data_IF_315298826634
#
_entry.id   IF_315298826634
#
_cell.length_a   1.000
_cell.length_b   1.000
_cell.length_c   1.000
_cell.angle_alpha   90.00
_cell.angle_beta   90.00
_cell.angle_gamma   90.00
#
_symmetry.space_group_name_H-M   'P 1'
#
loop_
_entity.id
_entity.type
_entity.pdbx_description
1 polymer ?
#
# COMPACT_ATOMS: atom_id res chain seq x y z
N UNK A 1 -2.48 -7.38 37.89
CA UNK A 1 -2.01 -7.65 36.77
C UNK A 1 -2.93 -8.44 36.07
N UNK A 2 -3.75 -9.53 36.16
CA UNK A 2 -4.74 -10.44 34.86
C UNK A 2 -5.66 -9.01 34.35
N UNK A 3 -6.15 -8.18 35.18
CA UNK A 3 -7.08 -7.55 34.39
C UNK A 3 -6.66 -6.42 33.47
N UNK A 4 -5.57 -6.05 33.50
CA UNK A 4 -4.67 -5.26 33.12
C UNK A 4 -4.07 -6.14 31.43
N UNK A 5 -3.29 -6.84 31.43
CA UNK A 5 -3.07 -7.63 30.44
C UNK A 5 -4.49 -8.03 29.64
N UNK A 6 -5.31 -8.39 30.02
CA UNK A 6 -6.65 -8.77 29.24
C UNK A 6 -7.11 -7.47 28.09
N UNK A 7 -7.03 -6.71 28.76
CA UNK A 7 -7.28 -5.48 27.73
C UNK A 7 -6.25 -4.93 26.67
N UNK A 8 -5.21 -5.55 26.71
CA UNK A 8 -4.08 -5.37 25.15
C UNK A 8 -4.21 -6.69 24.45
N UNK A 9 -4.83 -7.94 24.85
CA UNK A 9 -5.11 -8.89 24.00
C UNK A 9 -6.12 -8.57 22.51
N UNK A 10 -6.79 -8.06 22.49
CA UNK A 10 -7.39 -7.62 21.36
C UNK A 10 -6.57 -7.12 20.24
N UNK A 11 -5.01 -6.64 20.61
CA UNK A 11 -4.40 -5.64 20.46
C UNK A 11 -3.06 -6.19 20.01
N UNK A 12 -3.01 -7.03 20.56
CA UNK A 12 -2.18 -7.83 20.50
C UNK A 12 -2.31 -8.87 19.63
N UNK A 13 -3.60 -9.56 19.22
CA UNK A 13 -4.20 -10.37 18.38
C UNK A 13 -4.37 -9.27 16.95
N UNK A 14 -4.34 -8.23 16.78
CA UNK A 14 -4.25 -7.67 15.44
C UNK A 14 -3.17 -7.34 15.02
N UNK A 15 -2.47 -7.19 15.71
CA UNK A 15 -0.56 -7.37 15.73
C UNK A 15 -0.54 -8.46 14.59
N UNK A 16 -0.73 -9.54 15.81
CA UNK A 16 -0.02 -10.30 15.69
C UNK A 16 -0.23 -11.16 14.33
N UNK A 17 -1.88 -11.25 13.74
CA UNK A 17 -2.16 -11.36 12.44
C UNK A 17 -1.87 -11.08 11.44
N UNK A 18 -1.28 -9.32 11.43
CA UNK A 18 -0.56 -8.40 10.19
C UNK A 18 0.79 -9.00 10.57
N UNK A 19 1.11 -9.21 11.23
CA UNK A 19 2.35 -9.29 11.63
C UNK A 19 2.86 -11.09 11.10
N UNK A 20 1.68 -11.85 11.15
CA UNK A 20 2.27 -13.56 10.62
C UNK A 20 1.40 -13.48 9.03
N UNK A 21 0.73 -13.24 9.15
CA UNK A 21 -0.26 -12.92 7.91
C UNK A 21 -1.55 -14.01 7.49
N UNK A 22 -1.98 -14.73 9.15
CA UNK A 22 -2.67 -15.45 9.30
C UNK A 22 -3.32 -15.27 10.83
N UNK A 23 -5.18 -15.46 10.67
CA UNK A 23 -5.52 -15.43 11.92
C UNK A 23 -5.05 -16.47 12.69
N UNK A 24 -4.84 -17.45 12.27
CA UNK A 24 -4.35 -18.73 13.23
C UNK A 24 -3.64 -18.70 13.51
N UNK A 25 -2.18 -18.50 12.75
CA UNK A 25 -0.98 -18.36 13.25
C UNK A 25 -0.91 -16.88 14.51
N UNK A 26 -1.55 -15.63 13.87
CA UNK A 26 -1.42 -14.78 14.82
C UNK A 26 -1.76 -15.05 16.10
N UNK A 27 -3.56 -16.01 16.52
CA UNK A 27 -4.26 -16.09 17.47
C UNK A 27 -3.26 -16.98 18.23
N UNK A 28 -2.59 -18.30 17.63
CA UNK A 28 -1.49 -19.25 18.11
C UNK A 28 -0.56 -18.44 18.62
N UNK A 29 0.50 -17.29 18.63
CA UNK A 29 1.42 -16.73 18.91
C UNK A 29 1.03 -16.19 19.91
N UNK A 30 -0.25 -15.49 20.14
CA UNK A 30 -0.60 -14.64 21.19
C UNK A 30 -0.42 -15.49 22.56
N UNK A 31 -1.40 -16.99 22.02
CA UNK A 31 -2.10 -17.88 23.40
C UNK A 31 -0.40 -18.20 23.55
N UNK A 32 0.38 -18.78 22.83
CA UNK A 32 1.60 -19.42 23.01
C UNK A 32 2.80 -18.54 24.55
N UNK A 33 2.95 -16.64 24.03
CA UNK A 33 3.10 -15.97 24.74
C UNK A 33 2.77 -16.06 25.80
N UNK A 34 0.87 -15.79 26.17
CA UNK A 34 0.35 -15.87 27.33
C UNK A 34 0.47 -17.34 27.97
N UNK A 35 0.71 -18.04 27.54
CA UNK A 35 1.12 -19.14 27.96
C UNK A 35 2.75 -19.16 29.03
N UNK A 36 3.58 -18.55 28.04
CA UNK A 36 4.55 -19.27 28.72
C UNK A 36 5.29 -17.52 29.91
N UNK A 37 4.20 -16.78 29.44
CA UNK A 37 4.19 -16.09 30.85
C UNK A 37 3.41 -16.24 31.97
N UNK A 38 2.58 -17.01 32.16
CA UNK A 38 1.67 -17.99 32.85
C UNK A 38 2.61 -18.80 33.69
N UNK A 39 3.20 -19.30 32.60
CA UNK A 39 4.31 -20.71 33.52
C UNK A 39 5.87 -19.90 33.96
N UNK A 40 5.87 -18.52 33.95
CA UNK A 40 7.21 -17.94 34.19
C UNK A 40 8.27 -18.06 33.56
N UNK A 41 8.30 -18.60 32.07
CA UNK A 41 9.07 -19.14 30.98
C UNK A 41 9.43 -17.31 30.60
N UNK A 42 8.51 -16.64 30.00
CA UNK A 42 9.09 -15.46 29.57
C UNK A 42 8.69 -14.18 31.02
N UNK A 43 9.43 -13.46 31.01
CA UNK A 43 9.49 -12.02 32.28
C UNK A 43 8.88 -11.25 31.31
N UNK A 44 7.79 -10.40 32.37
CA UNK A 44 7.79 -9.02 31.59
C UNK A 44 8.59 -7.98 32.50
N UNK A 45 9.57 -7.42 31.66
CA UNK A 45 10.13 -6.16 31.82
C UNK A 45 9.41 -4.83 32.96
N UNK A 46 9.45 -4.98 34.00
CA UNK A 46 8.78 -3.91 34.69
C UNK A 46 9.62 -2.31 34.85
N UNK A 47 11.01 -2.60 33.98
CA UNK A 47 11.63 -1.08 33.72
C UNK A 47 10.76 -0.77 32.73
N UNK A 48 10.06 -1.28 31.90
CA UNK A 48 9.06 -0.93 30.55
C UNK A 48 7.53 -0.50 30.63
N UNK A 49 6.69 0.18 30.04
CA UNK A 49 5.33 0.15 29.98
C UNK A 49 4.59 -0.91 29.77
N UNK A 50 3.78 -1.48 30.70
CA UNK A 50 3.44 -2.72 30.41
C UNK A 50 3.02 -2.87 28.99
N UNK A 51 2.38 -2.10 28.14
CA UNK A 51 2.24 -2.64 26.94
C UNK A 51 3.38 -2.79 25.70
N UNK A 52 4.43 -2.00 26.01
CA UNK A 52 5.84 -2.17 25.46
C UNK A 52 6.29 -3.42 25.73
N UNK A 53 5.92 -4.18 26.98
CA UNK A 53 6.96 -5.27 27.90
C UNK A 53 5.97 -6.55 27.04
N UNK A 54 4.43 -5.98 26.84
CA UNK A 54 3.56 -7.29 26.13
C UNK A 54 4.13 -7.67 24.55
N UNK A 55 4.43 -6.76 23.99
CA UNK A 55 4.53 -6.92 22.67
C UNK A 55 5.66 -7.19 22.76
N UNK A 56 7.06 -6.73 23.34
CA UNK A 56 8.61 -8.18 23.66
C UNK A 56 8.43 -9.11 24.04
N UNK A 57 7.32 -9.11 25.24
CA UNK A 57 7.06 -11.11 25.02
C UNK A 57 6.93 -11.68 24.00
N UNK A 58 5.53 -11.30 23.15
CA UNK A 58 4.97 -11.92 22.00
C UNK A 58 6.62 -12.03 20.82
N UNK A 59 7.07 -10.42 21.08
CA UNK A 59 8.56 -11.19 19.59
C UNK A 59 9.33 -12.34 20.28
N UNK A 60 10.21 -12.27 21.46
CA UNK A 60 10.77 -13.90 21.95
C UNK A 60 10.23 -14.63 21.63
N UNK A 61 8.58 -14.67 21.30
CA UNK A 61 8.29 -16.47 21.24
C UNK A 61 8.12 -16.51 20.02
N UNK A 62 7.79 -15.35 19.29
CA UNK A 62 7.63 -15.56 17.65
C UNK A 62 9.28 -15.55 16.81
N UNK A 63 10.04 -15.05 17.08
CA UNK A 63 11.36 -15.22 16.97
C UNK A 63 12.22 -16.59 17.44
N UNK A 64 11.27 -17.08 17.98
CA UNK A 64 12.22 -18.77 18.57
C UNK A 64 11.24 -19.83 17.59
N UNK A 65 10.13 -19.33 16.98
CA UNK A 65 9.03 -20.34 16.29
C UNK A 65 8.67 -19.72 14.66
N UNK A 66 8.86 -19.19 13.93
CA UNK A 66 8.33 -18.50 12.75
C UNK A 66 8.72 -19.20 11.35
N UNK A 67 7.48 -19.88 10.98
CA UNK A 67 6.98 -20.18 10.01
C UNK A 67 5.90 -19.72 9.33
N UNK A 68 5.40 -19.09 8.12
CA UNK A 68 4.58 -18.96 7.74
C UNK A 68 3.43 -19.90 6.57
N UNK A 69 2.15 -19.92 7.18
CA UNK A 69 1.65 -20.66 6.06
C UNK A 69 -0.13 -19.70 6.21
N UNK A 70 -0.45 -20.12 5.24
CA UNK A 70 -1.51 -19.99 4.46
C UNK A 70 -2.18 -18.41 3.66
N UNK A 71 -2.72 -18.25 2.98
CA UNK A 71 -2.74 -17.44 1.23
C UNK A 71 -3.55 -16.05 1.91
N UNK A 72 -2.58 -15.00 1.96
CA UNK A 72 -3.72 -13.82 2.63
C UNK A 72 -3.93 -13.17 1.24
N UNK A 73 -5.12 -12.28 1.80
CA UNK A 73 -5.44 -11.39 0.97
C UNK A 73 -4.46 -10.23 0.13
N UNK A 74 -4.64 -9.75 -0.74
CA UNK A 74 -3.37 -8.86 -1.69
C UNK A 74 -3.14 -7.71 -0.78
N UNK A 75 -3.34 -7.10 0.52
CA UNK A 75 -2.88 -6.08 0.88
C UNK A 75 -2.02 -6.76 1.99
N UNK A 76 -2.63 -8.04 2.23
CA UNK A 76 -2.16 -8.79 3.13
C UNK A 76 -0.36 -9.70 2.82
N UNK A 77 -0.78 -9.76 1.12
CA UNK A 77 0.46 -10.50 0.22
C UNK A 77 1.50 -9.69 -0.08
N UNK A 78 1.12 -8.59 0.11
CA UNK A 78 2.17 -7.27 -0.08
C UNK A 78 2.85 -7.22 1.25
N UNK A 79 2.33 -7.18 2.41
CA UNK A 79 2.82 -6.90 3.24
C UNK A 79 3.96 -8.15 4.10
N UNK A 80 3.52 -9.31 3.69
CA UNK A 80 4.04 -10.63 3.82
C UNK A 80 5.09 -10.96 3.09
N UNK A 81 5.01 -10.26 1.78
CA UNK A 81 6.40 -10.18 0.91
C UNK A 81 7.29 -9.64 1.71
N UNK A 82 7.26 -8.22 2.49
CA UNK A 82 7.78 -7.87 2.89
C UNK A 82 8.93 -8.65 3.94
N UNK A 83 10.21 -8.40 4.36
CA UNK A 83 11.31 -9.50 5.26
C UNK A 83 10.30 -8.57 6.61
N UNK A 84 10.42 -10.12 7.34
CA UNK A 84 10.13 -10.39 8.46
C UNK A 84 9.98 -9.11 9.56
N UNK A 85 11.76 -8.70 9.62
CA UNK A 85 12.08 -7.40 10.82
C UNK A 85 11.66 -6.07 10.30
N UNK A 86 11.51 -5.92 8.80
CA UNK A 86 10.91 -4.77 8.45
C UNK A 86 9.46 -4.55 8.27
N UNK A 87 9.20 -5.51 8.76
CA UNK A 87 7.29 -5.70 9.00
C UNK A 87 7.11 -5.42 10.18
N UNK A 88 8.08 -5.91 11.02
CA UNK A 88 7.58 -5.78 12.40
C UNK A 88 7.59 -4.26 12.50
N UNK A 89 8.72 -3.60 12.08
CA UNK A 89 9.35 -2.47 12.73
C UNK A 89 7.80 -1.23 12.17
N UNK A 90 7.47 -1.33 10.82
CA UNK A 90 6.62 -0.83 10.21
C UNK A 90 5.10 -1.21 11.21
N UNK A 91 4.76 -2.51 11.30
CA UNK A 91 3.33 -2.43 12.04
C UNK A 91 3.71 -1.92 13.58
N UNK A 92 4.80 -1.91 14.05
CA UNK A 92 4.45 -0.86 15.52
C UNK A 92 4.59 0.39 14.94
N UNK A 93 4.99 1.37 14.36
CA UNK A 93 4.89 2.50 14.31
C UNK A 93 3.38 2.55 13.47
N UNK A 94 3.23 1.86 12.55
CA UNK A 94 2.19 2.62 11.29
C UNK A 94 0.73 2.34 11.98
N UNK A 95 0.37 0.98 12.85
CA UNK A 95 -0.75 0.56 12.83
C UNK A 95 -0.74 0.56 14.38
N UNK A 96 0.60 0.71 15.63
CA UNK A 96 0.40 0.10 17.14
C UNK A 96 0.59 1.59 17.80
N UNK A 97 0.85 2.48 17.10
CA UNK A 97 1.26 4.13 17.23
C UNK A 97 2.17 3.81 18.62
N UNK A 98 2.99 3.30 18.32
CA UNK A 98 4.50 3.31 18.96
C UNK A 98 5.55 4.22 18.62
N UNK A 99 6.14 5.00 19.33
CA UNK A 99 7.24 6.17 19.01
C UNK A 99 8.50 5.20 18.64
N UNK A 100 9.04 5.51 17.71
CA UNK A 100 10.60 4.72 17.36
C UNK A 100 11.53 3.99 18.21
N UNK A 101 11.26 4.88 19.26
CA UNK A 101 12.53 4.60 20.70
C UNK A 101 11.64 3.24 21.51
N UNK A 102 10.01 3.60 21.64
CA UNK A 102 9.69 2.41 22.12
C UNK A 102 9.33 1.16 21.04
N UNK A 103 9.56 1.24 19.88
CA UNK A 103 9.35 0.08 19.21
C UNK A 103 10.83 -0.72 18.89
N UNK A 104 11.84 -0.04 19.03
CA UNK A 104 13.04 -0.39 19.60
C UNK A 104 13.47 -1.28 20.41
N UNK A 105 12.61 -1.26 21.66
CA UNK A 105 13.07 -2.14 23.13
C UNK A 105 11.84 -2.95 22.70
N UNK A 106 10.90 -2.96 22.23
CA UNK A 106 10.19 -4.31 21.66
C UNK A 106 10.80 -4.88 21.35
N UNK A 107 11.29 -4.62 20.07
CA UNK A 107 12.06 -5.66 19.25
C UNK A 107 13.60 -6.21 20.08
N UNK A 108 14.21 -5.30 21.03
CA UNK A 108 15.61 -5.68 21.91
C UNK A 108 16.88 -5.30 21.00
N UNK A 109 16.65 -4.01 20.05
CA UNK A 109 17.57 -3.59 19.38
C UNK A 109 17.66 -2.16 19.27
N UNK A 110 18.94 -1.50 18.88
CA UNK A 110 19.09 -0.10 18.95
C UNK A 110 18.09 0.76 18.08
N UNK A 111 18.02 2.17 18.18
CA UNK A 111 17.04 2.82 17.52
C UNK A 111 17.72 2.86 16.32
N UNK A 112 19.04 3.10 16.21
CA UNK A 112 19.82 3.18 14.51
C UNK A 112 19.20 2.20 14.31
N UNK A 113 19.68 1.09 14.41
CA UNK A 113 19.27 -0.58 13.93
C UNK A 113 17.33 -0.42 13.52
N UNK A 114 16.95 0.16 14.32
CA UNK A 114 15.13 0.46 14.20
C UNK A 114 14.94 0.83 13.01
N UNK A 115 15.47 2.58 13.45
CA UNK A 115 15.43 3.47 11.33
C UNK A 115 15.73 2.66 10.37
N UNK A 116 16.93 2.17 10.18
CA UNK A 116 17.16 1.26 9.36
C UNK A 116 16.18 0.44 9.01
N UNK A 117 15.91 -0.29 9.44
CA UNK A 117 14.55 -1.65 9.35
C UNK A 117 13.53 -0.50 9.51
N UNK A 118 12.61 0.15 9.60
CA UNK A 118 11.68 1.28 9.33
C UNK A 118 11.68 2.28 7.71
N UNK A 119 13.25 1.99 7.64
CA UNK A 119 13.76 3.43 6.31
C UNK A 119 13.54 1.90 5.25
N UNK A 120 13.73 0.39 5.21
CA UNK A 120 13.94 -0.35 4.41
C UNK A 120 12.41 -1.06 4.12
N UNK A 121 11.14 -0.58 5.20
CA UNK A 121 9.75 -1.08 5.38
C UNK A 121 9.15 -0.17 3.90
N UNK A 122 9.92 1.29 4.38
CA UNK A 122 9.10 2.27 3.18
C UNK A 122 9.89 2.33 1.96
N UNK A 123 11.11 1.45 1.93
CA UNK A 123 11.77 1.65 0.34
C UNK A 123 11.25 0.21 -0.15
N UNK A 124 10.56 -0.74 0.42
CA UNK A 124 10.03 -1.91 0.56
C UNK A 124 8.62 -1.54 -0.12
N UNK A 125 7.91 -1.09 0.51
CA UNK A 125 6.56 -0.42 0.18
C UNK A 125 6.14 0.67 -1.54
N UNK A 126 7.60 1.28 -1.15
CA UNK A 126 7.04 2.28 -2.27
C UNK A 126 7.72 0.88 -3.81
N UNK A 127 8.70 0.63 -3.90
CA UNK A 127 9.20 -0.28 -5.02
C UNK A 127 7.83 -1.48 -5.30
N UNK A 128 7.07 -1.87 -4.00
CA UNK A 128 5.90 -3.30 -4.67
C UNK A 128 4.89 -1.75 -5.48
N UNK A 129 4.78 -0.22 -5.21
CA UNK A 129 3.91 0.28 -5.60
C UNK A 129 4.28 0.78 -6.95
N UNK A 130 5.90 0.73 -7.46
CA UNK A 130 6.21 1.13 -8.76
C UNK A 130 5.68 0.43 -9.89
N UNK A 131 5.33 0.79 -10.87
CA UNK A 131 4.42 0.79 -12.12
C UNK A 131 4.81 1.22 -13.36
N UNK A 132 4.23 0.69 -14.51
CA UNK A 132 4.74 1.49 -15.69
C UNK A 132 3.09 2.51 -16.12
N UNK A 133 3.47 3.69 -16.11
CA UNK A 133 2.37 4.67 -16.53
C UNK A 133 2.37 4.88 -17.69
N UNK A 134 1.11 5.24 -18.19
CA UNK A 134 0.85 5.62 -20.01
C UNK A 134 0.36 6.60 -19.15
N UNK A 135 0.81 8.00 -20.26
CA UNK A 135 -0.12 9.39 -19.95
C UNK A 135 -0.36 9.63 -21.64
N UNK A 136 -1.74 10.09 -21.45
CA UNK A 136 -2.60 10.62 -22.58
C UNK A 136 -2.93 11.86 -22.60
N UNK A 137 -2.04 13.21 -23.05
CA UNK A 137 -1.96 14.23 -22.94
C UNK A 137 -1.67 14.67 -24.24
N UNK A 138 -1.92 15.82 -24.69
CA UNK A 138 -1.92 16.43 -26.57
C UNK A 138 -0.69 17.68 -26.05
N UNK A 139 -1.15 18.42 -24.68
CA UNK A 139 -0.24 19.71 -24.35
C UNK A 139 1.09 18.76 -23.73
N UNK A 140 2.61 19.47 -24.90
CA UNK A 140 3.43 18.89 -24.73
C UNK A 140 4.01 19.27 -23.21
N UNK A 141 3.68 20.53 -22.55
CA UNK A 141 4.18 20.65 -21.18
C UNK A 141 3.58 20.17 -20.28
N UNK A 142 2.27 20.37 -20.00
CA UNK A 142 1.68 19.39 -19.43
C UNK A 142 2.17 17.69 -19.17
N UNK A 143 2.50 17.59 -20.30
CA UNK A 143 2.86 15.81 -20.55
C UNK A 143 4.05 15.47 -19.92
N UNK A 144 5.15 17.10 -19.94
CA UNK A 144 6.64 16.92 -19.32
C UNK A 144 6.57 16.73 -17.97
N UNK A 145 5.57 17.97 -17.33
CA UNK A 145 5.54 17.86 -15.85
C UNK A 145 4.86 16.63 -15.31
N UNK A 146 3.81 16.22 -16.22
CA UNK A 146 3.38 15.04 -15.68
C UNK A 146 4.51 13.65 -15.47
N UNK A 147 5.35 13.73 -16.48
CA UNK A 147 6.48 12.61 -16.64
C UNK A 147 7.22 13.08 -15.35
N UNK A 148 7.64 14.08 -15.08
CA UNK A 148 8.61 14.65 -14.25
C UNK A 148 7.74 13.97 -12.70
N UNK A 149 6.47 13.96 -12.39
CA UNK A 149 6.03 13.96 -11.29
C UNK A 149 6.01 12.18 -10.79
N UNK A 150 5.30 11.60 -11.86
CA UNK A 150 5.95 10.19 -12.04
C UNK A 150 6.57 9.26 -11.71
N UNK A 151 8.03 9.91 -11.94
CA UNK A 151 9.00 9.51 -12.01
C UNK A 151 9.37 9.73 -10.65
N UNK A 152 9.47 11.26 -10.34
CA UNK A 152 9.76 11.10 -8.67
C UNK A 152 9.22 10.40 -7.75
N UNK A 153 8.05 9.65 -8.24
CA UNK A 153 7.15 8.95 -7.16
C UNK A 153 7.93 7.27 -7.75
N UNK A 154 9.31 7.36 -8.11
CA UNK A 154 9.57 6.17 -8.60
C UNK A 154 9.30 5.44 -9.51
N UNK A 155 7.81 5.90 -10.46
CA UNK A 155 7.21 4.93 -11.42
C UNK A 155 7.93 4.95 -12.97
N UNK A 156 7.54 4.37 -13.84
CA UNK A 156 8.55 4.44 -15.17
C UNK A 156 7.02 4.83 -16.21
N UNK A 157 7.26 6.11 -16.40
CA UNK A 157 6.52 6.34 -17.43
C UNK A 157 7.08 5.37 -19.19
N UNK A 158 6.00 4.90 -19.88
CA UNK A 158 6.16 3.71 -20.79
C UNK A 158 5.79 4.77 -22.35
N UNK A 159 4.85 5.36 -22.25
CA UNK A 159 4.58 6.38 -23.32
C UNK A 159 3.52 7.36 -22.99
N UNK A 160 3.59 8.86 -24.09
CA UNK A 160 2.71 9.36 -24.01
C UNK A 160 2.42 9.71 -25.07
N UNK A 161 0.87 9.37 -25.21
CA UNK A 161 0.19 9.14 -26.12
C UNK A 161 -0.40 10.73 -26.49
N UNK A 162 -0.65 11.16 -27.55
CA UNK A 162 -1.07 12.30 -27.72
C UNK A 162 -2.90 12.47 -28.72
N UNK A 163 -2.74 11.46 -29.19
CA UNK A 163 -4.38 10.93 -29.31
C UNK A 163 -4.63 9.56 -28.81
N UNK A 164 -6.20 9.60 -29.37
CA UNK A 164 -6.54 8.32 -28.58
C UNK A 164 -6.01 7.16 -29.11
N UNK A 165 -5.66 6.83 -31.01
CA UNK A 165 -5.36 6.15 -31.28
C UNK A 165 -3.65 5.40 -30.71
N UNK A 166 -2.66 6.64 -30.65
CA UNK A 166 -1.44 6.52 -30.05
C UNK A 166 -1.58 5.82 -28.84
N UNK A 167 -2.37 6.23 -27.85
CA UNK A 167 -2.43 6.18 -26.48
C UNK A 167 -2.87 4.45 -26.39
N UNK A 168 -3.80 3.96 -27.25
CA UNK A 168 -3.98 2.38 -27.02
C UNK A 168 -3.38 1.79 -27.85
N UNK A 169 -2.25 1.95 -28.85
CA UNK A 169 -1.08 1.27 -29.35
C UNK A 169 -0.23 1.22 -28.34
N UNK A 170 0.04 2.43 -27.61
CA UNK A 170 1.21 2.33 -26.40
C UNK A 170 0.87 1.40 -25.57
N UNK A 171 -0.49 1.41 -25.22
CA UNK A 171 -0.90 0.59 -24.01
C UNK A 171 -0.97 -1.02 -24.13
N UNK A 172 -0.51 -1.33 -25.69
CA UNK A 172 -0.70 -3.08 -26.28
C UNK A 172 0.33 -3.15 -26.04
N UNK A 173 1.61 -2.50 -26.63
CA UNK A 173 2.90 -2.71 -26.89
C UNK A 173 3.35 -2.78 -25.22
N UNK A 174 3.30 -1.62 -23.95
CA UNK A 174 3.91 -1.73 -23.02
C UNK A 174 2.85 -2.01 -21.89
N UNK A 175 1.70 -2.90 -21.81
CA UNK A 175 0.75 -3.07 -21.24
C UNK A 175 0.88 -2.29 -19.46
N UNK A 176 0.62 -0.84 -19.75
CA UNK A 176 0.80 0.08 -18.33
C UNK A 176 -0.03 -0.64 -17.14
N UNK A 177 0.37 -0.37 -15.79
CA UNK A 177 -0.58 -0.79 -14.50
C UNK A 177 -1.13 0.76 -14.16
N UNK A 178 -0.87 2.00 -14.81
CA UNK A 178 -1.66 3.07 -14.35
C UNK A 178 -1.70 3.94 -15.73
N UNK A 179 -3.24 4.63 -15.65
CA UNK A 179 -3.18 5.63 -17.12
C UNK A 179 -2.99 6.66 -16.28
N UNK A 180 -2.26 8.28 -16.82
CA UNK A 180 -3.06 9.49 -16.69
C UNK A 180 -3.64 9.80 -18.34
N UNK A 181 -5.14 10.14 -18.06
CA UNK A 181 -5.42 10.58 -19.25
C UNK A 181 -6.10 12.11 -19.04
N UNK A 182 -5.81 12.66 -19.95
CA UNK A 182 -6.86 13.91 -20.34
C UNK A 182 -7.73 13.37 -20.88
N UNK A 183 -8.83 14.03 -21.04
CA UNK A 183 -10.43 14.24 -21.41
C UNK A 183 -10.43 14.44 -22.92
N UNK A 184 -9.70 15.88 -22.94
CA UNK A 184 -9.52 16.52 -24.04
C UNK A 184 -8.51 16.12 -25.45
N UNK A 185 -8.10 15.96 -26.17
CA UNK A 185 -7.20 16.19 -26.94
C UNK A 185 -7.42 16.54 -28.05
N UNK A 186 -6.16 16.95 -28.56
CA UNK A 186 -6.26 18.51 -29.45
C UNK A 186 -6.53 18.32 -31.36
N UNK A 187 -6.39 16.84 -31.37
CA UNK A 187 -6.73 16.13 -32.95
C UNK A 187 -8.40 15.76 -32.46
N UNK A 188 -9.62 16.43 -31.28
CA UNK A 188 -10.89 15.69 -31.29
C UNK A 188 -11.38 14.33 -30.51
N UNK A 189 -10.18 13.61 -30.59
CA UNK A 189 -10.83 12.56 -29.83
C UNK A 189 -10.53 12.45 -28.11
N UNK A 190 -10.55 11.41 -27.58
CA UNK A 190 -11.12 11.61 -26.41
C UNK A 190 -10.50 10.21 -25.42
N UNK A 191 -9.50 11.27 -24.52
CA UNK A 191 -8.94 10.53 -23.28
C UNK A 191 -9.87 9.08 -23.02
N UNK A 192 -11.03 9.51 -22.58
CA UNK A 192 -12.39 8.79 -21.95
C UNK A 192 -12.22 7.71 -22.70
N UNK A 193 -12.80 7.69 -24.10
CA UNK A 193 -12.83 6.49 -25.43
C UNK A 193 -11.52 5.91 -25.16
N UNK A 194 -10.23 6.19 -25.25
CA UNK A 194 -8.91 5.63 -25.25
C UNK A 194 -9.18 4.44 -23.72
N UNK A 195 -9.19 5.49 -22.78
CA UNK A 195 -9.32 4.73 -21.71
C UNK A 195 -9.90 3.38 -21.72
N UNK A 196 -11.10 3.62 -21.86
CA UNK A 196 -12.45 2.90 -22.48
C UNK A 196 -11.88 1.67 -23.46
N UNK A 197 -11.45 1.58 -24.15
CA UNK A 197 -10.36 0.87 -25.27
C UNK A 197 -9.35 0.05 -24.46
N UNK A 198 -8.92 0.63 -23.74
CA UNK A 198 -7.45 -0.01 -22.73
C UNK A 198 -8.20 -1.18 -22.38
N UNK A 199 -9.24 -0.63 -21.26
CA UNK A 199 -9.52 -1.04 -20.27
C UNK A 199 -10.63 -2.29 -20.46
N UNK A 200 -10.83 -2.43 -21.61
CA UNK A 200 -11.36 -3.91 -22.64
C UNK A 200 -10.64 -4.87 -22.45
N UNK A 201 -9.27 -4.74 -22.15
CA UNK A 201 -8.00 -6.03 -22.22
C UNK A 201 -7.54 -5.85 -20.85
N UNK A 202 -6.89 -4.33 -20.67
CA UNK A 202 -6.59 -4.31 -19.13
C UNK A 202 -7.36 -3.80 -17.84
N UNK A 203 -6.82 -4.41 -16.66
CA UNK A 203 -8.08 -4.24 -15.53
C UNK A 203 -6.94 -3.22 -14.27
N UNK A 204 -6.43 -1.84 -15.08
CA UNK A 204 -5.69 -0.87 -14.51
C UNK A 204 -6.52 0.09 -13.92
N UNK A 205 -6.01 1.13 -13.17
CA UNK A 205 -6.60 1.57 -12.48
C UNK A 205 -6.46 3.02 -13.82
N UNK A 206 -7.19 4.16 -13.95
CA UNK A 206 -7.04 5.57 -14.65
C UNK A 206 -7.66 6.09 -13.54
N UNK A 207 -6.80 7.59 -13.88
CA UNK A 207 -6.77 8.72 -13.45
C UNK A 207 -7.22 9.80 -14.35
N UNK A 208 -8.21 10.31 -14.51
CA UNK A 208 -8.46 11.66 -15.50
C UNK A 208 -8.14 12.65 -15.03
N UNK A 209 -7.60 13.61 -15.35
CA UNK A 209 -6.75 15.43 -15.43
C UNK A 209 -7.43 15.85 -16.40
N UNK A 210 -8.24 16.90 -16.20
CA UNK A 210 -8.96 18.17 -16.86
C UNK A 210 -9.78 19.41 -16.52
N UNK A 211 -9.92 20.31 -17.33
CA UNK A 211 -10.28 21.65 -16.84
C UNK A 211 -11.61 21.59 -16.80
N UNK A 212 -12.78 20.44 -16.94
CA UNK A 212 -13.79 20.55 -17.11
C UNK A 212 -14.61 18.96 -16.54
N UNK A 213 -13.83 18.77 -15.05
CA UNK A 213 -15.08 17.73 -14.12
C UNK A 213 -16.39 17.69 -14.64
N UNK A 214 -16.99 18.66 -14.80
CA UNK A 214 -18.11 18.88 -14.53
C UNK A 214 -18.68 18.12 -15.82
N UNK A 215 -17.93 17.66 -17.20
CA UNK A 215 -18.77 16.72 -17.74
C UNK A 215 -18.55 15.39 -17.15
N UNK A 216 -17.88 14.75 -15.98
CA UNK A 216 -18.16 13.91 -15.80
C UNK A 216 -18.60 13.53 -14.70
N UNK A 217 -19.05 14.52 -14.23
CA UNK A 217 -19.37 14.46 -12.75
C UNK A 217 -21.03 14.64 -12.87
N UNK A 218 -21.92 13.90 -13.78
CA UNK A 218 -22.86 14.29 -13.86
C UNK A 218 -24.11 13.41 -13.37
N UNK A 219 -23.84 12.73 -12.65
CA UNK A 219 -24.69 11.09 -12.03
C UNK A 219 -25.00 10.40 -12.55
N UNK A 220 -25.13 10.88 -14.07
CA UNK A 220 -26.17 9.78 -15.19
C UNK A 220 -25.23 8.48 -15.53
N UNK A 221 -23.75 8.59 -15.33
CA UNK A 221 -23.22 7.61 -15.49
C UNK A 221 -22.12 6.92 -14.26
N UNK A 222 -21.44 5.90 -14.40
CA UNK A 222 -20.07 5.63 -13.32
C UNK A 222 -18.99 6.30 -13.28
N UNK A 223 -18.77 7.42 -12.31
CA UNK A 223 -18.10 8.37 -11.95
C UNK A 223 -16.60 8.04 -12.18
N UNK A 224 -15.64 8.31 -12.76
CA UNK A 224 -14.52 8.41 -12.33
C UNK A 224 -13.95 7.69 -11.08
N UNK A 225 -13.09 7.17 -10.50
CA UNK A 225 -13.14 6.96 -9.28
C UNK A 225 -11.66 8.17 -8.58
N UNK A 226 -10.70 8.05 -9.67
CA UNK A 226 -9.77 9.00 -9.64
C UNK A 226 -9.61 10.14 -10.76
N UNK A 227 -9.98 11.53 -10.20
CA UNK A 227 -9.66 12.66 -11.09
C UNK A 227 -8.73 13.83 -10.21
N UNK A 228 -8.59 15.01 -11.26
CA UNK A 228 -7.50 15.78 -11.39
C UNK A 228 -8.59 16.69 -11.83
N UNK A 229 -8.26 17.80 -11.15
CA UNK A 229 -8.42 19.36 -12.07
C UNK A 229 -7.54 20.36 -12.57
N UNK A 230 -7.45 20.63 -13.53
CA UNK A 230 -6.01 21.21 -14.16
C UNK A 230 -6.56 23.04 -13.72
N UNK A 231 -6.10 23.92 -13.28
CA UNK A 231 -4.44 23.34 -12.87
C UNK A 231 -4.41 22.51 -11.57
N UNK A 232 -3.30 21.75 -11.38
CA UNK A 232 -2.68 21.01 -10.44
C UNK A 232 -1.64 21.25 -9.84
N UNK A 233 -1.31 20.72 -8.84
CA UNK A 233 -0.24 21.07 -7.75
C UNK A 233 0.20 19.58 -7.77
N UNK A 234 1.45 19.22 -7.77
CA UNK A 234 2.26 18.39 -7.68
C UNK A 234 2.43 17.20 -6.74
N UNK A 235 1.73 17.62 -5.34
CA UNK A 235 1.09 17.09 -4.29
C UNK A 235 -0.22 16.28 -4.38
N UNK A 236 -0.95 16.74 -5.51
CA UNK A 236 -2.23 16.70 -5.18
C UNK A 236 -2.11 15.10 -6.45
N UNK A 237 -1.22 15.38 -7.74
CA UNK A 237 -0.89 14.22 -8.53
C UNK A 237 -0.29 13.48 -7.80
N UNK A 238 1.03 13.31 -6.77
CA UNK A 238 1.27 12.64 -6.21
C UNK A 238 0.33 11.48 -5.07
N UNK A 239 -0.66 12.38 -4.55
CA UNK A 239 -1.12 11.65 -3.41
C UNK A 239 -2.41 10.93 -4.41
N UNK A 240 -2.83 11.20 -5.34
CA UNK A 240 -4.36 10.67 -6.27
C UNK A 240 -3.62 9.23 -7.17
N UNK A 241 -2.23 9.68 -7.67
CA UNK A 241 -1.46 8.17 -7.93
C UNK A 241 -1.15 7.35 -7.27
N UNK A 242 -0.64 7.79 -5.81
CA UNK A 242 -0.32 6.91 -4.57
C UNK A 242 -1.93 6.32 -4.22
N UNK A 243 -3.08 6.79 -4.10
CA UNK A 243 -4.27 6.13 -3.88
C UNK A 243 -4.61 5.03 -4.73
N UNK A 244 -4.93 5.22 -6.06
CA UNK A 244 -5.62 4.80 -7.26
C UNK A 244 -4.65 3.75 -7.19
N UNK A 245 -3.34 3.75 -7.22
CA UNK A 245 -2.54 2.46 -6.86
C UNK A 245 -2.68 1.76 -5.38
N UNK A 246 -2.97 2.23 -4.61
CA UNK A 246 -3.28 1.55 -3.44
C UNK A 246 -4.65 0.41 -3.36
N UNK A 247 -5.89 1.31 -4.14
CA UNK A 247 -7.19 1.22 -3.82
C UNK A 247 -7.69 0.47 -5.31
N UNK A 248 -6.37 0.40 -6.16
CA UNK A 248 -7.17 -0.45 -7.18
C UNK A 248 -7.09 -2.30 -7.06
N UNK A 249 -7.93 -2.65 -6.92
CA UNK A 249 -8.41 -3.99 -6.85
C UNK A 249 -8.72 -5.02 -8.26
N UNK A 250 -7.76 -5.42 -8.97
CA UNK A 250 -7.85 -6.35 -9.97
C UNK A 250 -9.15 -7.07 -10.31
N UNK A 251 -9.84 -7.54 -11.35
CA UNK A 251 -11.32 -8.14 -11.13
C UNK A 251 -11.32 -9.76 -10.87
N UNK A 252 -10.52 -10.28 -11.50
CA UNK A 252 -10.29 -11.59 -10.91
C UNK A 252 -9.73 -12.24 -9.26
N UNK A 253 -9.72 -10.92 -8.57
CA UNK A 253 -9.84 -10.78 -7.09
C UNK A 253 -11.39 -10.79 -6.28
N UNK A 254 -11.76 -10.34 -6.98
CA UNK A 254 -13.65 -10.04 -6.52
C UNK A 254 -14.32 -11.74 -6.83
N UNK A 255 -13.96 -12.39 -7.77
CA UNK A 255 -14.58 -13.62 -7.92
C UNK A 255 -14.26 -14.92 -6.98
N UNK A 256 -13.14 -14.75 -5.95
CA UNK A 256 -12.87 -15.59 -5.19
C UNK A 256 -13.51 -15.70 -3.85
N UNK A 257 -14.60 -15.03 -3.35
CA UNK A 257 -15.01 -13.83 -2.24
C UNK A 257 -16.49 -13.98 -2.48
N UNK A 258 -17.06 -15.53 -3.05
CA UNK A 258 -18.65 -15.92 -3.02
C UNK A 258 -18.67 -17.29 -2.63
#
# INVERSE_FOLDING_TARGET
MPKQIVRHAPYLRRYARALTGSQRDGDDLVRGAMERLLDGMVHLDEAIPLRTALYKALHEVWDAGSQASDAPSRADARLQSMPPDRRAALLLVGVEDFTPAEAAQVLSISLEEFELRLSGAESDIESQLTTDVLIIEDEPIIALDLTRVVRELGHKVVGVGMTRDEAVELARKATPGLILADIRLADGSSGIDAASLILRDLDIPVIFITAFPEHLLTGERPEPAFLITKPFREEAVKAIVAQALFFHTPRDARASTL
#
